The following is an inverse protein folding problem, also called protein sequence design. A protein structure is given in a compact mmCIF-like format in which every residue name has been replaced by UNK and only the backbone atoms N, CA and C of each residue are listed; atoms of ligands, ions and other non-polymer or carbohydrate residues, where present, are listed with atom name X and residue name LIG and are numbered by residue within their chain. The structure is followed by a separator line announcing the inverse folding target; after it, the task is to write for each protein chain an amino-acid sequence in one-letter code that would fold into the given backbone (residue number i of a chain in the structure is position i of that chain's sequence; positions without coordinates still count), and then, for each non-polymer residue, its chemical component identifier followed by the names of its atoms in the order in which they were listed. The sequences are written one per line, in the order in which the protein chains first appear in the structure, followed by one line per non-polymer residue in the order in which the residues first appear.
data_IF_763070094728
#
_entry.id   IF_763070094728
#
_cell.length_a   1.000
_cell.length_b   1.000
_cell.length_c   1.000
_cell.angle_alpha   90.00
_cell.angle_beta   90.00
_cell.angle_gamma   90.00
#
_symmetry.space_group_name_H-M   'P 1'
#
loop_
_entity.id
_entity.type
_entity.pdbx_description
1 polymer ?
#
# COMPACT_ATOMS: atom_id res chain seq x y z
N UNK A 1 -39.73 -65.65 -31.10
CA UNK A 1 -40.57 -64.82 -32.26
C UNK A 1 -40.75 -63.86 -31.15
N UNK A 2 -40.04 -62.68 -31.32
CA UNK A 2 -40.70 -61.86 -30.16
C UNK A 2 -39.78 -59.74 -30.65
N UNK A 3 -40.55 -59.38 -31.23
CA UNK A 3 -40.44 -58.15 -31.63
C UNK A 3 -39.66 -56.66 -31.04
N UNK A 4 -38.00 -56.76 -31.43
CA UNK A 4 -37.41 -55.55 -30.76
C UNK A 4 -38.22 -54.38 -30.94
N UNK A 5 -38.79 -53.55 -30.29
CA UNK A 5 -39.06 -52.35 -29.59
C UNK A 5 -38.27 -51.10 -29.35
N UNK A 6 -38.04 -50.49 -30.92
CA UNK A 6 -36.87 -49.28 -30.85
C UNK A 6 -37.00 -48.23 -29.38
N UNK A 7 -36.91 -47.61 -28.75
CA UNK A 7 -36.98 -46.81 -27.63
C UNK A 7 -35.86 -45.39 -28.54
N UNK A 8 -36.22 -44.75 -28.88
CA UNK A 8 -35.51 -43.51 -29.54
C UNK A 8 -35.55 -42.72 -28.13
N UNK A 9 -34.52 -42.43 -27.69
CA UNK A 9 -34.15 -41.20 -26.70
C UNK A 9 -33.86 -39.49 -27.27
N UNK A 10 -34.33 -39.40 -27.50
CA UNK A 10 -34.79 -37.74 -27.70
C UNK A 10 -33.25 -36.81 -26.78
N UNK A 11 -32.18 -36.66 -27.35
CA UNK A 11 -31.68 -36.25 -26.38
C UNK A 11 -31.92 -34.43 -27.14
N UNK A 12 -32.20 -34.05 -26.12
CA UNK A 12 -32.54 -32.30 -26.09
C UNK A 12 -31.17 -31.53 -26.04
N UNK A 13 -30.33 -30.81 -26.50
CA UNK A 13 -29.47 -30.01 -26.89
C UNK A 13 -29.75 -29.01 -25.64
N UNK A 14 -29.50 -28.81 -24.65
CA UNK A 14 -29.15 -27.86 -23.94
C UNK A 14 -28.50 -27.03 -24.63
N UNK A 15 -28.89 -25.51 -25.23
CA UNK A 15 -27.68 -24.77 -25.29
C UNK A 15 -27.21 -23.69 -23.79
N UNK A 16 -25.78 -23.83 -24.36
CA UNK A 16 -25.16 -23.36 -23.24
C UNK A 16 -25.59 -21.66 -23.23
N UNK A 17 -26.03 -20.95 -22.27
CA UNK A 17 -26.65 -19.54 -22.35
C UNK A 17 -25.10 -19.29 -21.82
N UNK A 18 -24.93 -17.61 -22.28
CA UNK A 18 -23.38 -17.72 -22.15
C UNK A 18 -23.06 -17.38 -20.79
N UNK A 19 -21.52 -17.75 -20.43
CA UNK A 19 -20.88 -17.07 -19.46
C UNK A 19 -20.36 -16.06 -19.56
N UNK A 20 -21.68 -14.87 -19.05
CA UNK A 20 -21.37 -13.60 -18.88
C UNK A 20 -20.12 -13.28 -17.84
N UNK A 21 -18.98 -13.22 -18.30
CA UNK A 21 -18.08 -12.46 -17.74
C UNK A 21 -18.32 -11.69 -17.16
N UNK A 22 -18.90 -11.54 -15.91
CA UNK A 22 -18.97 -10.71 -14.62
C UNK A 22 -17.64 -9.70 -14.37
N UNK A 23 -17.53 -8.79 -15.44
CA UNK A 23 -16.37 -8.10 -15.22
C UNK A 23 -16.47 -7.38 -14.09
N UNK A 24 -15.87 -8.06 -12.87
CA UNK A 24 -15.63 -7.37 -11.58
C UNK A 24 -15.66 -5.86 -11.64
N UNK A 25 -16.64 -5.48 -10.94
CA UNK A 25 -16.32 -3.51 -10.99
C UNK A 25 -15.34 -3.54 -9.96
N UNK A 26 -14.47 -2.33 -10.67
CA UNK A 26 -13.88 -1.88 -9.83
C UNK A 26 -14.35 -1.16 -8.47
N UNK A 27 -13.22 -0.92 -7.42
CA UNK A 27 -13.71 -0.41 -6.12
C UNK A 27 -13.70 1.39 -6.86
N UNK A 28 -15.10 1.45 -7.03
CA UNK A 28 -14.91 3.29 -6.92
C UNK A 28 -15.44 3.34 -5.54
N UNK A 29 -14.61 4.46 -5.04
CA UNK A 29 -14.74 5.06 -4.35
C UNK A 29 -15.83 6.65 -5.04
N UNK A 30 -17.31 7.18 -4.26
CA UNK A 30 -17.80 7.74 -4.84
C UNK A 30 -17.46 8.99 -4.57
N UNK A 31 -17.11 10.01 -5.96
CA UNK A 31 -16.05 11.04 -5.88
C UNK A 31 -14.78 10.68 -6.09
N UNK A 32 -14.02 9.88 -5.89
CA UNK A 32 -12.53 9.73 -6.37
C UNK A 32 -11.89 9.12 -7.20
N UNK A 33 -11.24 8.39 -6.72
CA UNK A 33 -10.01 7.99 -7.92
C UNK A 33 -11.07 6.09 -7.79
N UNK A 34 -11.12 5.69 -9.21
CA UNK A 34 -11.13 4.32 -9.14
C UNK A 34 -9.98 3.31 -9.11
N UNK A 35 -10.00 2.09 -8.20
CA UNK A 35 -8.71 1.12 -8.58
C UNK A 35 -9.40 -0.53 -8.69
N UNK A 36 -7.95 -0.72 -9.02
CA UNK A 36 -8.89 -2.54 -8.89
C UNK A 36 -9.87 -3.18 -8.13
N UNK A 37 -10.34 -4.07 -8.03
CA UNK A 37 -10.96 -4.96 -6.94
C UNK A 37 -9.58 -5.66 -6.01
N UNK A 38 -10.00 -5.75 -5.05
CA UNK A 38 -8.44 -6.49 -4.04
C UNK A 38 -8.30 -7.80 -4.58
N UNK A 39 -7.54 -8.60 -4.84
CA UNK A 39 -6.93 -9.33 -5.15
C UNK A 39 -7.48 -10.81 -4.33
N UNK A 40 -7.87 -12.07 -5.25
CA UNK A 40 -8.13 -13.25 -4.45
C UNK A 40 -7.46 -13.57 -3.73
N UNK A 41 -5.87 -13.49 -4.32
CA UNK A 41 -4.86 -14.52 -3.69
C UNK A 41 -4.82 -14.39 -2.25
N UNK A 42 -5.07 -13.06 -1.74
CA UNK A 42 -5.07 -12.52 -0.61
C UNK A 42 -6.30 -13.83 0.48
N UNK A 43 -6.41 -14.69 0.20
CA UNK A 43 -7.31 -15.17 0.81
C UNK A 43 -6.44 -16.62 1.70
N UNK A 44 -5.21 -16.89 0.97
CA UNK A 44 -4.81 -17.64 1.05
C UNK A 44 -3.92 -17.43 1.95
N UNK A 45 -4.14 -16.04 2.51
CA UNK A 45 -3.24 -15.08 3.67
C UNK A 45 -4.08 -14.98 4.79
N UNK A 46 -4.73 -15.91 5.92
CA UNK A 46 -5.59 -15.38 6.56
C UNK A 46 -5.46 -13.64 7.08
N UNK A 47 -6.30 -13.35 6.99
CA UNK A 47 -6.52 -11.87 7.80
C UNK A 47 -5.88 -11.69 9.24
N UNK A 48 -6.86 -12.30 10.36
CA UNK A 48 -6.10 -12.43 11.75
C UNK A 48 -5.06 -12.85 11.88
N UNK A 49 -4.68 -14.17 11.40
CA UNK A 49 -2.99 -14.40 11.40
C UNK A 49 -2.06 -12.82 11.20
N UNK A 50 -1.58 -12.52 9.83
CA UNK A 50 -1.42 -11.34 9.31
C UNK A 50 -1.59 -9.95 10.18
N UNK A 51 -2.66 -9.88 10.43
CA UNK A 51 -2.76 -9.03 11.71
C UNK A 51 -1.96 -9.09 12.93
N UNK A 52 -2.10 -10.41 13.32
CA UNK A 52 -1.38 -10.56 14.67
C UNK A 52 0.01 -10.42 14.57
N UNK A 53 0.65 -11.21 13.40
CA UNK A 53 1.66 -11.14 13.34
C UNK A 53 2.50 -9.62 13.02
N UNK A 54 1.94 -8.98 12.17
CA UNK A 54 2.33 -7.35 12.19
C UNK A 54 2.42 -6.92 13.26
N UNK A 55 1.10 -7.04 14.55
CA UNK A 55 1.37 -6.50 15.54
C UNK A 55 2.51 -6.94 16.78
N UNK A 56 2.67 -8.89 16.66
CA UNK A 56 3.81 -9.18 17.21
C UNK A 56 5.09 -7.83 16.60
N UNK A 57 5.34 -7.99 15.43
CA UNK A 57 6.79 -7.35 14.97
C UNK A 57 6.74 -5.70 15.40
N UNK A 58 5.68 -4.89 15.11
CA UNK A 58 5.56 -3.54 15.21
C UNK A 58 6.23 -3.46 16.92
N UNK A 59 5.25 -4.30 17.29
CA UNK A 59 5.80 -4.64 18.97
C UNK A 59 7.63 -4.57 19.31
N UNK A 60 7.54 -6.11 18.69
CA UNK A 60 9.55 -6.20 18.90
C UNK A 60 10.13 -5.22 18.50
N UNK A 61 9.95 -4.81 17.13
CA UNK A 61 10.37 -3.51 16.65
C UNK A 61 10.88 -2.09 17.56
N UNK A 62 9.79 -1.60 17.96
CA UNK A 62 9.45 -0.44 18.79
C UNK A 62 10.01 -0.69 20.35
N UNK A 63 9.99 -2.01 21.04
CA UNK A 63 10.81 -2.08 22.07
C UNK A 63 12.43 -1.83 21.65
N UNK A 64 12.66 -2.67 20.23
CA UNK A 64 14.14 -3.35 20.41
C UNK A 64 14.88 -1.04 20.19
N UNK A 65 13.32 -0.51 19.22
CA UNK A 65 14.02 0.41 19.20
C UNK A 65 14.00 1.87 20.50
N UNK A 66 13.30 1.47 21.21
CA UNK A 66 13.17 1.99 23.21
C UNK A 66 14.16 1.96 23.72
N UNK A 67 14.92 0.32 23.36
CA UNK A 67 15.92 0.33 24.25
C UNK A 67 17.42 0.37 23.68
N UNK A 68 17.07 0.71 22.41
CA UNK A 68 18.15 1.72 22.13
C UNK A 68 18.34 2.91 21.80
N UNK A 69 17.30 3.69 22.46
CA UNK A 69 17.15 4.73 22.96
C UNK A 69 16.60 5.33 21.26
N UNK A 70 16.10 4.95 20.37
CA UNK A 70 15.81 5.19 19.12
C UNK A 70 14.72 5.42 19.05
N UNK A 71 14.12 5.21 20.08
CA UNK A 71 12.38 5.52 19.76
C UNK A 71 11.55 7.46 20.16
N UNK A 72 11.63 8.28 19.43
CA UNK A 72 11.03 9.41 19.60
C UNK A 72 10.47 9.72 20.79
N UNK A 73 10.04 10.15 21.88
CA UNK A 73 9.35 10.24 22.94
C UNK A 73 8.40 10.97 22.71
N UNK A 74 6.61 10.57 23.52
CA UNK A 74 5.66 11.51 23.01
C UNK A 74 5.72 12.78 22.94
N UNK A 75 6.65 13.47 23.90
CA UNK A 75 6.87 14.78 23.53
C UNK A 75 7.39 15.92 22.08
N UNK A 76 8.04 14.50 21.66
CA UNK A 76 8.90 15.11 19.77
C UNK A 76 7.94 15.87 18.90
N UNK A 77 8.50 16.96 18.52
CA UNK A 77 7.86 18.14 17.87
C UNK A 77 6.70 16.97 16.50
N UNK A 78 8.25 16.08 16.04
CA UNK A 78 8.11 15.49 14.88
C UNK A 78 7.01 14.39 14.75
N UNK A 79 7.32 13.78 16.01
CA UNK A 79 5.93 12.50 16.15
C UNK A 79 4.18 13.34 16.71
N UNK A 80 4.36 14.63 16.75
CA UNK A 80 3.33 15.26 17.25
C UNK A 80 2.63 15.68 15.95
N UNK A 81 3.63 15.87 15.38
CA UNK A 81 3.12 16.56 13.50
C UNK A 81 2.79 15.73 13.07
N UNK A 82 3.32 14.49 12.93
CA UNK A 82 3.03 12.88 12.09
C UNK A 82 1.84 12.20 12.92
N UNK A 83 1.45 12.67 14.23
CA UNK A 83 0.23 11.85 15.09
C UNK A 83 -0.80 13.15 14.23
N UNK A 84 -0.75 14.09 13.95
CA UNK A 84 -1.48 15.33 13.58
C UNK A 84 -2.10 15.01 12.35
N UNK A 85 -0.92 14.70 11.36
CA UNK A 85 -1.25 14.33 9.82
C UNK A 85 -2.25 12.70 9.83
N UNK A 86 -1.93 11.45 10.81
CA UNK A 86 -2.68 10.99 10.78
C UNK A 86 -4.11 10.53 11.59
N UNK A 87 -3.99 11.86 12.40
CA UNK A 87 -5.75 11.85 12.80
C UNK A 87 -6.80 12.61 11.52
N UNK A 88 -6.03 13.30 10.54
CA UNK A 88 -6.76 13.43 9.42
C UNK A 88 -7.31 13.28 8.23
N UNK A 89 -6.12 12.07 8.10
CA UNK A 89 -6.25 11.33 7.26
C UNK A 89 -7.09 10.29 7.82
N UNK A 90 -7.08 9.10 8.68
CA UNK A 90 -7.63 7.98 9.76
C UNK A 90 -9.08 8.13 9.11
N UNK A 91 -10.06 9.07 9.62
CA UNK A 91 -11.73 9.32 9.18
C UNK A 91 -11.72 8.77 7.67
N UNK A 92 -10.99 8.67 7.18
CA UNK A 92 -11.17 8.57 5.33
C UNK A 92 -10.60 7.07 5.09
N UNK A 93 -9.93 6.35 5.78
CA UNK A 93 -9.55 4.83 5.37
C UNK A 93 -10.69 4.15 5.68
N UNK A 94 -11.92 4.07 5.76
CA UNK A 94 -13.14 3.21 6.02
C UNK A 94 -13.49 2.73 4.69
N UNK A 95 -13.43 3.95 3.72
CA UNK A 95 -13.98 3.90 2.27
C UNK A 95 -13.24 2.79 1.55
N UNK A 96 -11.91 2.71 1.80
CA UNK A 96 -11.05 1.65 1.28
C UNK A 96 -10.99 0.88 1.67
N UNK A 97 -11.34 0.08 3.10
CA UNK A 97 -11.62 -1.23 3.98
C UNK A 97 -12.41 -0.72 5.01
N UNK A 98 -13.43 -1.01 4.63
CA UNK A 98 -14.66 -1.19 6.31
C UNK A 98 -13.33 -1.79 7.37
N UNK A 99 -13.45 -2.36 7.36
CA UNK A 99 -12.51 -3.34 8.80
C UNK A 99 -11.42 -2.14 9.26
N UNK A 100 -10.79 -1.03 8.63
CA UNK A 100 -9.98 -0.12 8.94
C UNK A 100 -10.35 0.47 10.21
N UNK A 101 -11.54 0.78 10.44
CA UNK A 101 -12.38 1.77 11.52
C UNK A 101 -12.50 0.93 12.66
N UNK A 102 -12.06 -0.25 12.70
CA UNK A 102 -11.27 -1.26 13.80
C UNK A 102 -10.20 -1.09 14.08
N UNK A 103 -9.35 -0.64 13.08
CA UNK A 103 -7.78 -0.83 13.77
C UNK A 103 -7.25 -0.09 14.70
N UNK A 104 -6.28 -0.92 15.09
CA UNK A 104 -5.42 -0.41 16.22
C UNK A 104 -4.30 0.46 15.72
N UNK A 105 -4.96 2.09 15.64
CA UNK A 105 -4.07 2.98 14.91
C UNK A 105 -2.84 3.57 15.81
N UNK A 106 -1.42 3.34 15.41
CA UNK A 106 -0.40 4.13 16.15
C UNK A 106 0.85 4.46 15.10
N UNK A 107 1.28 5.48 15.51
CA UNK A 107 2.10 6.29 14.80
C UNK A 107 3.51 6.35 15.54
N UNK A 108 4.61 5.91 15.55
CA UNK A 108 6.01 5.95 16.27
C UNK A 108 6.96 6.63 15.08
N UNK A 109 7.61 7.44 15.67
CA UNK A 109 9.03 8.13 15.09
C UNK A 109 10.16 7.07 15.74
N UNK A 110 11.02 7.01 14.83
CA UNK A 110 12.61 6.21 15.17
C UNK A 110 13.25 7.35 14.37
N UNK A 111 14.38 7.51 15.16
CA UNK A 111 15.45 7.97 15.56
C UNK A 111 16.29 7.73 14.77
N UNK A 112 16.97 7.47 13.74
CA UNK A 112 17.19 6.82 12.76
C UNK A 112 17.42 7.84 11.14
N UNK A 113 18.53 7.76 10.91
CA UNK A 113 19.24 8.22 9.28
C UNK A 113 18.43 7.54 7.96
N UNK A 114 17.62 6.64 8.46
CA UNK A 114 16.89 6.01 7.28
C UNK A 114 16.37 6.66 6.42
N UNK A 115 16.06 6.89 5.33
CA UNK A 115 15.29 7.11 4.42
C UNK A 115 14.31 6.37 4.33
N UNK A 116 13.12 6.11 5.04
CA UNK A 116 11.84 4.88 5.42
C UNK A 116 10.82 5.47 5.76
N UNK A 117 9.62 4.93 5.93
CA UNK A 117 8.15 4.79 6.58
C UNK A 117 7.42 3.72 6.14
N UNK A 118 6.39 2.97 6.88
CA UNK A 118 6.12 2.07 6.83
C UNK A 118 4.31 1.84 7.46
N UNK A 119 3.58 1.40 6.73
CA UNK A 119 2.43 0.79 7.62
C UNK A 119 1.73 -0.68 7.69
N UNK A 120 2.05 -1.30 9.00
CA UNK A 120 1.62 -2.76 8.67
C UNK A 120 0.50 -2.60 8.64
N UNK A 121 -0.47 -3.97 8.55
CA UNK A 121 -1.60 -4.25 8.75
C UNK A 121 -2.10 -3.97 10.03
N UNK A 122 -3.26 -3.43 10.04
CA UNK A 122 -3.87 -3.23 11.13
C UNK A 122 -3.27 -2.08 11.65
N UNK A 123 -2.94 -1.03 11.31
CA UNK A 123 -2.94 0.33 11.13
C UNK A 123 -1.48 1.23 12.36
N UNK A 124 -0.41 0.07 11.53
CA UNK A 124 0.68 0.36 12.59
C UNK A 124 1.51 1.06 11.72
N UNK A 125 2.02 2.62 12.34
CA UNK A 125 2.75 3.21 11.23
C UNK A 125 3.91 3.72 11.86
N UNK A 126 4.88 3.12 10.91
CA UNK A 126 6.34 3.99 11.70
C UNK A 126 7.12 4.98 10.83
N UNK A 127 7.13 6.24 10.81
CA UNK A 127 8.76 6.85 9.98
C UNK A 127 10.04 6.78 11.20
N UNK A 128 11.06 6.87 10.00
CA UNK A 128 12.19 7.35 10.25
C UNK A 128 12.49 8.87 10.18
N UNK A 129 13.60 9.38 11.13
CA UNK A 129 14.00 10.76 11.06
C UNK A 129 14.25 11.45 9.57
N UNK A 130 15.10 10.11 9.12
CA UNK A 130 15.98 10.50 7.85
C UNK A 130 15.05 11.06 6.72
N UNK A 131 13.92 10.30 6.43
CA UNK A 131 12.93 10.86 5.47
C UNK A 131 12.09 12.04 5.51
N UNK A 132 11.99 12.38 6.91
CA UNK A 132 11.73 13.73 7.37
C UNK A 132 12.66 14.82 6.96
N UNK A 133 13.83 14.55 7.45
CA UNK A 133 14.59 15.49 7.50
C UNK A 133 15.16 16.07 6.08
N UNK A 134 16.31 14.32 5.38
CA UNK A 134 16.96 14.62 4.18
C UNK A 134 16.12 15.04 3.04
N UNK A 135 14.55 14.67 3.46
CA UNK A 135 13.63 15.33 2.03
C UNK A 135 13.43 16.25 2.30
N UNK A 136 13.26 16.82 3.67
CA UNK A 136 12.95 18.33 4.24
C UNK A 136 11.36 18.26 3.90
N UNK A 137 10.62 17.36 4.27
CA UNK A 137 9.24 17.33 4.00
C UNK A 137 8.34 18.30 4.59
N UNK A 138 7.31 18.97 3.53
CA UNK A 138 6.41 19.77 3.98
C UNK A 138 5.42 19.02 4.66
N UNK A 139 4.26 19.33 5.64
CA UNK A 139 2.80 18.52 5.63
C UNK A 139 2.38 18.01 4.94
N UNK A 140 2.47 18.31 3.47
CA UNK A 140 1.25 17.79 2.59
C UNK A 140 2.18 16.61 2.08
N UNK A 141 3.64 16.60 2.10
CA UNK A 141 4.10 15.66 1.63
C UNK A 141 4.64 14.60 2.46
N UNK A 142 4.79 14.80 4.12
CA UNK A 142 4.76 13.50 4.77
C UNK A 142 3.45 13.05 4.92
N UNK A 143 2.28 13.61 4.94
CA UNK A 143 0.99 13.09 4.60
C UNK A 143 0.58 11.93 3.01
N UNK A 144 1.32 12.86 2.06
CA UNK A 144 1.50 11.43 1.10
C UNK A 144 2.31 10.66 1.19
N UNK A 145 3.12 10.88 1.80
CA UNK A 145 4.30 9.59 1.97
C UNK A 145 3.38 8.36 3.47
N UNK A 146 2.74 9.24 4.01
CA UNK A 146 1.61 8.42 5.29
C UNK A 146 0.27 7.76 4.80
N UNK A 147 -0.21 8.13 3.34
CA UNK A 147 -1.37 8.11 2.55
C UNK A 147 -0.88 6.62 1.56
N UNK A 148 0.30 6.63 1.43
CA UNK A 148 1.16 5.66 0.18
C UNK A 148 1.22 4.43 1.55
N UNK A 149 1.78 4.77 2.85
CA UNK A 149 2.08 3.40 3.29
C UNK A 149 0.66 2.77 3.82
N UNK A 150 -0.05 4.18 4.39
CA UNK A 150 -1.69 3.33 4.60
C UNK A 150 -2.13 2.90 3.85
N UNK A 151 -2.07 3.40 2.11
CA UNK A 151 -3.11 2.76 1.28
C UNK A 151 -2.32 1.61 1.05
N UNK A 152 -1.33 0.63 1.35
CA UNK A 152 -0.79 -0.70 1.38
C UNK A 152 -1.36 -1.54 2.16
N UNK A 153 -1.57 -0.96 3.39
CA UNK A 153 -2.19 -1.79 4.33
C UNK A 153 -3.64 -1.98 3.74
N UNK A 154 -4.70 -0.84 3.80
CA UNK A 154 -5.76 -0.82 3.11
C UNK A 154 -6.10 -2.06 2.47
N UNK A 155 -5.31 -1.47 0.90
CA UNK A 155 -5.46 -2.93 -0.17
C UNK A 155 -4.86 -3.77 0.25
N UNK A 156 -4.36 -4.36 1.12
CA UNK A 156 -3.93 -5.68 1.92
C UNK A 156 -2.95 -5.97 1.06
N UNK A 157 -1.71 -5.03 0.02
CA UNK A 157 -0.63 -5.80 -0.96
C UNK A 157 0.25 -6.59 -0.26
N UNK A 158 0.39 -6.03 1.62
CA UNK A 158 1.42 -6.73 2.28
C UNK A 158 1.05 -8.38 2.13
N UNK A 159 -0.21 -8.50 1.98
CA UNK A 159 -0.76 -9.64 2.33
C UNK A 159 -1.35 -11.06 1.05
N UNK A 160 -1.30 -9.84 -0.12
CA UNK A 160 -1.38 -10.63 -1.18
C UNK A 160 -0.02 -11.12 -1.76
N UNK A 161 1.14 -10.43 -1.01
CA UNK A 161 2.78 -10.63 -1.29
C UNK A 161 3.02 -11.92 -0.72
N UNK A 162 2.55 -12.49 0.63
CA UNK A 162 2.77 -12.95 1.62
C UNK A 162 1.71 -14.23 0.82
N UNK A 163 0.62 -14.25 0.30
CA UNK A 163 -0.42 -15.50 -0.41
C UNK A 163 0.83 -15.92 -1.68
N UNK A 164 1.19 -15.27 -2.44
CA UNK A 164 2.12 -15.57 -3.42
C UNK A 164 3.44 -16.37 -3.44
N UNK A 165 4.14 -15.73 -2.04
CA UNK A 165 5.15 -16.01 -1.39
C UNK A 165 4.93 -17.82 -0.77
N UNK A 166 3.76 -17.53 -0.30
CA UNK A 166 3.29 -19.14 0.08
C UNK A 166 3.35 -20.44 -0.93
N UNK A 167 2.51 -19.34 -1.91
CA UNK A 167 1.73 -20.57 -2.52
C UNK A 167 3.50 -21.18 -3.94
N UNK A 168 4.00 -20.17 -4.24
CA UNK A 168 5.42 -20.19 -4.64
C UNK A 168 6.67 -20.97 -3.66
N UNK A 169 6.79 -20.97 -2.39
CA UNK A 169 7.46 -22.10 -1.28
C UNK A 169 6.92 -23.35 -1.92
N UNK A 170 5.19 -23.77 -1.75
CA UNK A 170 4.75 -24.99 -1.46
C UNK A 170 5.02 -25.41 -3.31
N UNK A 171 5.03 -24.67 -4.43
CA UNK A 171 5.05 -25.31 -5.40
C UNK A 171 6.69 -25.87 -5.54
N UNK A 172 7.71 -25.04 -4.68
CA UNK A 172 9.31 -25.03 -4.87
C UNK A 172 9.23 -26.51 -4.29
N UNK A 173 8.60 -26.84 -3.70
CA UNK A 173 8.56 -28.24 -2.08
C UNK A 173 7.99 -29.25 -2.90
N UNK A 174 6.91 -29.03 -4.09
CA UNK A 174 6.25 -30.14 -4.74
C UNK A 174 6.80 -30.49 -5.89
N UNK A 175 7.49 -29.26 -6.67
CA UNK A 175 7.98 -29.45 -7.98
C UNK A 175 9.26 -29.04 -8.20
N UNK A 176 10.55 -28.93 -7.27
CA UNK A 176 12.31 -28.76 -7.60
C UNK A 176 12.61 -27.90 -8.63
N UNK A 177 12.95 -26.95 -8.30
CA UNK A 177 13.69 -25.94 -8.90
C UNK A 177 13.48 -24.98 -9.96
N UNK A 178 12.38 -25.22 -10.68
CA UNK A 178 12.13 -24.30 -12.04
C UNK A 178 11.19 -23.28 -11.82
N UNK A 179 10.96 -22.95 -10.75
CA UNK A 179 9.95 -22.01 -10.32
C UNK A 179 10.86 -20.56 -9.97
N UNK A 180 12.05 -20.98 -9.23
CA UNK A 180 12.78 -19.56 -8.60
C UNK A 180 13.06 -18.72 -9.77
N UNK A 181 13.13 -18.72 -10.91
CA UNK A 181 13.66 -17.72 -12.28
C UNK A 181 12.65 -16.72 -12.43
N UNK A 182 11.17 -16.85 -12.24
CA UNK A 182 10.29 -16.03 -12.55
C UNK A 182 9.68 -15.40 -11.89
N UNK A 183 9.86 -15.13 -10.39
CA UNK A 183 9.16 -14.11 -9.69
C UNK A 183 10.03 -13.47 -9.04
N UNK A 184 11.45 -13.41 -8.68
CA UNK A 184 12.64 -12.58 -8.21
C UNK A 184 13.08 -12.78 -7.09
N UNK A 185 12.55 -13.49 -6.51
CA UNK A 185 12.71 -13.82 -5.33
C UNK A 185 14.01 -14.42 -4.44
N UNK A 186 14.33 -13.24 -3.83
CA UNK A 186 15.79 -13.85 -3.49
C UNK A 186 15.43 -15.25 -2.30
N UNK A 187 16.92 -16.16 -2.57
CA UNK A 187 16.61 -17.38 -2.26
C UNK A 187 17.05 -17.60 -0.55
N UNK A 188 17.48 -16.25 0.03
CA UNK A 188 18.47 -15.98 1.28
C UNK A 188 16.65 -15.45 2.06
N UNK A 189 15.91 -14.96 1.19
CA UNK A 189 14.70 -14.70 1.95
C UNK A 189 13.54 -15.77 2.54
N UNK A 190 13.81 -17.19 1.29
CA UNK A 190 13.25 -18.51 1.51
C UNK A 190 13.30 -19.30 2.43
N UNK A 191 14.65 -18.68 3.40
CA UNK A 191 15.12 -19.48 4.74
C UNK A 191 14.43 -19.04 5.52
N UNK A 192 14.21 -17.59 5.62
CA UNK A 192 13.35 -16.83 6.37
C UNK A 192 11.95 -17.07 6.56
N UNK A 193 11.22 -16.69 5.77
CA UNK A 193 10.05 -17.60 5.48
C UNK A 193 9.85 -18.95 5.71
N UNK A 194 10.46 -19.79 5.83
CA UNK A 194 10.11 -21.38 6.17
C UNK A 194 10.09 -21.21 7.77
N UNK A 195 10.17 -20.15 8.62
CA UNK A 195 10.19 -19.79 9.78
C UNK A 195 8.93 -18.98 10.21
N UNK A 196 8.09 -19.29 9.08
CA UNK A 196 6.61 -18.30 9.54
C UNK A 196 6.17 -16.98 9.17
N UNK A 197 6.45 -15.98 7.95
CA UNK A 197 6.13 -14.77 8.47
C UNK A 197 7.53 -14.13 8.24
N UNK A 198 7.93 -13.90 6.94
CA UNK A 198 9.32 -13.08 6.92
C UNK A 198 8.70 -11.75 6.98
N UNK A 199 9.84 -11.40 7.09
CA UNK A 199 9.56 -9.55 7.41
C UNK A 199 8.86 -8.42 6.81
N UNK A 200 7.34 -7.95 7.19
CA UNK A 200 6.62 -7.66 6.51
C UNK A 200 7.00 -5.99 5.67
N UNK A 201 8.39 -5.69 6.37
CA UNK A 201 9.15 -4.56 6.14
C UNK A 201 9.55 -4.82 4.49
N UNK A 202 10.25 -6.17 4.13
CA UNK A 202 10.84 -6.37 2.76
C UNK A 202 10.63 -6.86 1.62
N UNK A 203 8.81 -7.13 1.62
CA UNK A 203 8.19 -6.90 1.04
C UNK A 203 8.14 -6.04 -0.26
N UNK A 204 8.87 -6.39 -1.50
CA UNK A 204 9.31 -5.23 -2.71
C UNK A 204 7.71 -5.33 -2.99
N UNK A 205 7.04 -4.39 -3.49
CA UNK A 205 5.85 -3.87 -4.19
C UNK A 205 6.14 -4.17 -5.45
N UNK A 206 4.91 -4.40 -6.73
CA UNK A 206 5.46 -4.78 -7.96
C UNK A 206 5.12 -2.94 -8.52
N UNK A 207 4.99 -2.58 -9.77
CA UNK A 207 4.56 -1.24 -9.96
C UNK A 207 3.29 -0.80 -9.69
N UNK A 208 2.61 -2.17 -10.08
CA UNK A 208 0.67 -1.79 -10.15
C UNK A 208 0.57 -1.40 -8.61
N UNK A 209 1.11 -2.58 -7.86
CA UNK A 209 0.51 -1.96 -6.38
C UNK A 209 1.18 -0.60 -6.10
N UNK A 210 2.23 -0.05 -6.13
CA UNK A 210 3.04 1.11 -5.69
C UNK A 210 2.04 2.39 -6.57
N UNK A 211 0.69 2.07 -8.41
CA UNK A 211 0.64 3.10 -8.62
C UNK A 211 -1.19 3.27 -8.11
N UNK A 212 -1.41 2.13 -7.16
CA UNK A 212 -2.48 1.75 -6.31
C UNK A 212 -2.40 2.44 -4.72
N UNK A 213 -1.32 2.58 -4.89
CA UNK A 213 -1.36 2.75 -3.20
C UNK A 213 -0.59 4.49 -3.42
N UNK A 214 0.11 5.01 -4.71
CA UNK A 214 -0.24 6.54 -5.00
C UNK A 214 -1.19 7.05 -4.81
N UNK A 215 -2.22 6.57 -5.49
CA UNK A 215 -3.99 7.15 -6.06
C UNK A 215 -4.78 7.05 -4.66
N UNK A 216 -4.63 6.08 -4.10
CA UNK A 216 -5.45 5.69 -2.88
C UNK A 216 -4.87 6.59 -1.73
N UNK A 217 -3.47 6.52 -1.60
CA UNK A 217 -2.72 7.41 -0.45
C UNK A 217 -3.31 8.89 -0.46
N UNK A 218 -3.61 8.94 -1.91
CA UNK A 218 -3.29 10.26 -2.43
C UNK A 218 -5.06 11.16 -2.45
N UNK A 219 -5.89 9.76 -2.06
CA UNK A 219 -7.64 10.42 -2.02
C UNK A 219 -7.51 10.99 -0.99
N UNK A 220 -6.58 9.76 -0.08
CA UNK A 220 -7.43 10.07 1.74
C UNK A 220 -6.67 11.11 2.06
N UNK A 221 -5.09 11.22 1.62
CA UNK A 221 -4.76 12.46 1.95
C UNK A 221 -5.22 13.81 1.42
N UNK A 222 -5.91 13.95 0.14
CA UNK A 222 -6.67 15.18 -0.21
C UNK A 222 -7.91 15.08 0.38
N UNK A 223 -8.73 14.47 0.57
CA UNK A 223 -9.58 14.47 1.75
C UNK A 223 -9.51 14.82 3.29
N UNK A 224 -7.99 14.54 3.33
CA UNK A 224 -8.01 14.90 5.10
C UNK A 224 -7.44 16.90 4.66
N UNK A 225 -7.29 17.23 3.35
CA UNK A 225 -7.01 18.57 3.12
C UNK A 225 -6.13 19.22 2.83
N UNK A 226 -4.63 18.08 2.41
CA UNK A 226 -3.62 17.93 2.16
C UNK A 226 -3.80 17.69 0.39
N UNK A 227 -2.46 18.91 0.16
CA UNK A 227 -2.67 19.08 -0.94
C UNK A 227 -1.91 17.97 -1.99
N UNK A 228 -2.87 17.12 -3.10
CA UNK A 228 -2.19 16.05 -3.70
C UNK A 228 -1.04 15.98 -4.82
N UNK A 229 -0.78 17.41 -4.88
CA UNK A 229 0.58 18.04 -6.23
C UNK A 229 2.01 17.39 -5.14
N UNK A 230 1.66 17.42 -3.89
CA UNK A 230 2.50 17.31 -2.86
C UNK A 230 2.85 15.57 -3.44
N UNK A 231 2.50 14.95 -3.71
CA UNK A 231 2.88 13.54 -4.21
C UNK A 231 4.26 13.51 -4.96
N UNK A 232 3.72 14.28 -5.93
CA UNK A 232 4.32 14.78 -7.50
C UNK A 232 5.61 15.59 -7.13
N UNK A 233 6.00 16.24 -6.41
CA UNK A 233 6.89 16.90 -5.32
C UNK A 233 8.08 15.88 -4.83
N UNK A 234 7.76 15.15 -3.72
CA UNK A 234 7.70 13.90 -3.19
C UNK A 234 9.13 13.31 -4.17
N UNK A 235 7.78 12.38 -4.93
CA UNK A 235 8.75 11.96 -6.03
C UNK A 235 10.15 12.66 -7.01
N UNK A 236 9.60 14.04 -7.21
CA UNK A 236 10.71 14.43 -7.97
C UNK A 236 12.56 14.60 -6.44
N UNK A 237 11.67 14.95 -5.98
CA UNK A 237 12.64 15.36 -4.21
C UNK A 237 13.50 13.69 -4.22
N UNK A 238 12.60 12.77 -4.20
CA UNK A 238 13.41 11.51 -4.17
C UNK A 238 14.68 10.61 -5.35
N UNK A 239 13.68 10.81 -6.67
CA UNK A 239 14.54 11.25 -7.61
C UNK A 239 15.91 12.12 -7.44
N UNK A 240 15.96 13.06 -6.87
CA UNK A 240 17.17 13.75 -7.32
C UNK A 240 18.20 13.61 -5.95
N UNK A 241 17.34 12.98 -4.70
CA UNK A 241 18.33 12.35 -3.88
C UNK A 241 18.91 10.88 -3.95
N UNK A 242 18.30 9.96 -4.64
CA UNK A 242 18.57 8.93 -5.23
C UNK A 242 19.83 8.63 -5.68
N UNK A 243 20.48 9.86 -6.60
CA UNK A 243 21.14 9.78 -7.75
C UNK A 243 22.78 10.43 -6.57
N UNK A 244 22.63 10.86 -5.40
CA UNK A 244 23.79 11.04 -4.50
C UNK A 244 23.83 9.59 -3.83
N UNK A 245 22.56 9.06 -3.00
CA UNK A 245 22.58 8.15 -2.11
C UNK A 245 21.53 7.01 -2.41
N UNK A 246 21.63 5.85 -2.25
CA UNK A 246 20.85 4.74 -2.94
C UNK A 246 19.63 4.98 -1.30
N UNK A 247 18.44 5.19 -1.56
CA UNK A 247 16.78 5.25 -0.20
C UNK A 247 16.95 4.00 -0.20
N UNK A 248 16.40 3.23 1.15
CA UNK A 248 16.33 2.29 1.67
C UNK A 248 14.49 1.98 1.19
N UNK A 249 13.50 3.21 1.19
CA UNK A 249 12.26 3.17 0.40
C UNK A 249 12.16 3.01 -0.83
N UNK A 250 13.24 3.06 -1.54
CA UNK A 250 13.52 2.97 -3.02
C UNK A 250 13.60 1.29 -3.23
N UNK A 251 14.12 0.14 -2.31
CA UNK A 251 14.23 -0.95 -2.00
C UNK A 251 12.88 -1.70 -2.38
N UNK A 252 12.27 -0.88 -1.76
CA UNK A 252 10.83 -1.71 -1.03
C UNK A 252 9.48 -1.12 -2.57
N UNK A 253 9.88 0.11 -2.96
CA UNK A 253 8.96 0.90 -3.20
C UNK A 253 9.46 1.61 -4.95
N UNK A 254 9.28 0.82 -5.86
CA UNK A 254 10.51 1.31 -7.00
C UNK A 254 9.82 2.47 -7.59
N UNK A 255 10.58 3.29 -7.87
CA UNK A 255 10.70 4.63 -8.36
C UNK A 255 10.06 4.91 -9.36
N UNK A 256 9.47 5.29 -10.15
CA UNK A 256 9.74 5.95 -12.01
C UNK A 256 8.94 7.33 -12.32
N UNK A 257 8.85 7.56 -13.83
CA UNK A 257 8.61 8.85 -14.31
C UNK A 257 6.94 8.26 -14.26
N UNK A 258 6.88 6.72 -14.23
CA UNK A 258 5.14 6.25 -14.59
C UNK A 258 4.21 6.58 -13.72
N UNK A 259 4.91 6.74 -12.56
CA UNK A 259 4.29 7.02 -11.15
C UNK A 259 3.74 8.39 -11.15
N UNK A 260 4.79 9.42 -11.49
CA UNK A 260 4.73 10.80 -11.51
C UNK A 260 3.48 10.57 -12.42
N UNK A 261 3.55 10.64 -14.05
CA UNK A 261 2.51 10.93 -15.00
C UNK A 261 1.43 10.34 -14.90
N UNK A 262 1.44 9.53 -13.86
CA UNK A 262 0.21 8.48 -13.27
C UNK A 262 -0.83 9.78 -12.73
N UNK A 263 -0.37 10.01 -11.48
CA UNK A 263 -0.67 11.36 -10.34
C UNK A 263 -1.18 12.35 -11.09
N UNK A 264 -0.13 12.88 -12.32
CA UNK A 264 -0.55 14.26 -12.70
C UNK A 264 -2.10 13.72 -13.88
N UNK A 265 -1.81 12.50 -14.16
CA UNK A 265 -3.24 12.04 -14.91
C UNK A 265 -4.30 12.49 -13.83
N UNK A 266 -4.40 12.12 -12.58
CA UNK A 266 -5.43 12.06 -12.02
C UNK A 266 -5.66 13.25 -10.81
N UNK A 267 -4.92 14.68 -11.10
CA UNK A 267 -5.15 15.69 -10.50
C UNK A 267 -6.55 16.44 -10.44
N UNK A 268 -7.24 15.73 -12.01
CA UNK A 268 -8.73 16.46 -12.11
C UNK A 268 -9.59 15.90 -11.07
N UNK A 269 -9.04 14.53 -10.49
CA UNK A 269 -10.28 13.86 -9.42
C UNK A 269 -9.77 14.46 -8.29
N UNK A 270 -8.24 14.17 -7.89
CA UNK A 270 -8.07 15.02 -6.83
C UNK A 270 -7.77 16.20 -5.82
N UNK A 271 -7.56 16.90 -6.73
CA UNK A 271 -7.17 18.54 -6.70
C UNK A 271 -9.26 18.76 -6.33
N UNK A 272 -10.38 18.37 -6.70
CA UNK A 272 -11.48 18.54 -6.14
C UNK A 272 -12.00 18.06 -4.70
N UNK A 273 -10.85 17.22 -4.58
CA UNK A 273 -11.29 16.55 -3.20
C UNK A 273 -10.73 17.43 -2.36
N UNK A 274 -9.54 18.26 -2.80
CA UNK A 274 -8.45 18.57 -1.82
C UNK A 274 -9.22 20.66 -1.93
N UNK A 275 -9.58 20.68 -2.58
CA UNK A 275 -10.69 22.07 -2.87
C UNK A 275 -11.88 22.19 -1.62
N UNK A 276 -12.44 20.91 -1.81
CA UNK A 276 -13.65 20.84 -0.99
C UNK A 276 -13.02 20.46 0.45
N UNK A 277 -12.19 19.84 1.23
CA UNK A 277 -11.81 20.06 2.28
C UNK A 277 -10.73 21.10 2.29
N UNK A 278 -10.50 22.02 1.61
CA UNK A 278 -10.27 23.59 1.82
C UNK A 278 -11.49 24.36 2.32
N UNK A 279 -12.72 24.14 1.67
CA UNK A 279 -13.61 25.20 1.41
C UNK A 279 -13.26 25.94 0.58
N UNK A 280 -13.12 25.57 -0.59
CA UNK A 280 -12.40 26.38 -1.52
C UNK A 280 -13.32 25.99 -3.32
N UNK A 281 -12.32 26.24 -3.95
CA UNK A 281 -12.96 25.76 -5.34
C UNK A 281 -11.55 25.44 -5.99
N UNK A 282 -11.47 24.91 -6.78
CA UNK A 282 -10.18 24.44 -7.73
C UNK A 282 -9.40 25.44 -8.12
N UNK A 283 -10.14 26.41 -8.77
CA UNK A 283 -9.34 27.89 -9.07
C UNK A 283 -9.16 28.45 -8.52
N UNK A 284 -9.54 28.75 -7.13
CA UNK A 284 -8.71 29.25 -6.38
C UNK A 284 -7.81 28.51 -5.26
N UNK A 285 -7.51 27.67 -5.20
CA UNK A 285 -6.51 27.06 -4.97
C UNK A 285 -4.57 27.91 -5.34
N UNK A 286 -4.17 27.86 -4.18
CA UNK A 286 -2.50 28.70 -4.70
C UNK A 286 -1.77 27.44 -5.26
N UNK A 287 -0.97 28.03 -5.85
CA UNK A 287 0.01 27.09 -6.47
C UNK A 287 1.10 26.21 -5.51
N UNK A 288 0.88 24.75 -5.48
CA UNK A 288 2.00 23.88 -4.60
C UNK A 288 3.17 24.44 -4.68
N UNK A 289 3.86 24.49 -3.27
CA UNK A 289 5.29 25.16 -3.25
C UNK A 289 5.67 24.34 -2.35
N UNK A 290 6.70 23.31 -2.33
CA UNK A 290 7.97 22.54 -2.25
C UNK A 290 8.64 23.11 -1.31
N UNK A 291 9.37 22.41 -0.27
CA UNK A 291 10.88 23.07 -0.16
C UNK A 291 11.78 22.69 -0.84
N UNK A 292 13.30 23.63 -0.60
CA UNK A 292 13.76 22.91 -1.81
C UNK A 292 14.91 21.62 -0.59
N UNK A 293 15.52 21.11 -1.49
CA UNK A 293 16.65 20.05 -1.27
C UNK A 293 18.06 21.39 -1.13
N UNK A 294 18.72 20.84 0.27
CA UNK A 294 20.13 21.56 0.38
C UNK A 294 21.03 21.12 -0.47
#
# INVERSE_FOLDING_TARGET
MMKLKQLAVCLTLFAATGLATAQEAGVVVQDGIEVKPLSRMRVLAPEEQVNEAARLQYTEMMSQAKEKGLLAPTTDPQLKRLRTIAQRIIPFTPRWNPVASKWDWQVNLIQADEVNAFCMPGGRIGFYTGILTKLQLTDDEAAAIMGHEIAHALREHGRERLAKSNVTALGARVGGALLSGIFGVDPNLTATAANGLGSMLVLKFSRDEEREADLVGLDISSRAGYDPRAGIALWRKMATLNQSAPMEILSTHPGGDTRIKDMEAHMNVLLPLYARAKKTTVAKLPAYKSTALN
#
